data_IF_130543679523
#
_entry.id   IF_130543679523
#
_cell.length_a   1.000
_cell.length_b   1.000
_cell.length_c   1.000
_cell.angle_alpha   90.00
_cell.angle_beta   90.00
_cell.angle_gamma   90.00
#
_symmetry.space_group_name_H-M   'P 1'
#
loop_
_entity.id
_entity.type
_entity.pdbx_description
1 polymer ?
#
# COMPACT_ATOMS: atom_id res chain seq x y z
N UNK A 1 28.32 -45.48 -36.43
CA UNK A 1 27.43 -44.87 -36.29
C UNK A 1 27.40 -44.76 -34.88
N UNK A 2 27.75 -43.40 -33.97
CA UNK A 2 27.23 -43.11 -32.58
C UNK A 2 26.61 -41.92 -32.45
N UNK A 3 25.53 -42.46 -31.98
CA UNK A 3 24.18 -41.47 -31.41
C UNK A 3 24.52 -40.80 -30.30
N UNK A 4 25.21 -39.53 -30.23
CA UNK A 4 25.03 -38.02 -28.94
C UNK A 4 23.64 -37.88 -28.50
N UNK A 5 23.11 -38.47 -27.33
CA UNK A 5 22.01 -37.89 -26.98
C UNK A 5 21.99 -36.29 -26.08
N UNK A 6 21.45 -35.46 -27.11
CA UNK A 6 21.54 -34.36 -26.82
C UNK A 6 20.59 -34.01 -25.61
N UNK A 7 21.52 -33.98 -24.61
CA UNK A 7 21.20 -33.03 -23.35
C UNK A 7 20.44 -32.20 -22.97
N UNK A 8 19.37 -31.62 -23.19
CA UNK A 8 18.32 -30.31 -22.85
C UNK A 8 19.00 -29.41 -21.57
N UNK A 9 19.91 -28.81 -21.22
CA UNK A 9 19.97 -28.45 -19.65
C UNK A 9 18.79 -27.28 -19.82
N UNK A 10 17.67 -27.31 -18.91
CA UNK A 10 16.53 -26.20 -18.70
C UNK A 10 17.12 -25.64 -17.54
N UNK A 11 17.94 -24.38 -18.03
CA UNK A 11 18.29 -23.20 -17.22
C UNK A 11 16.57 -22.47 -16.51
N UNK A 12 16.11 -23.23 -14.85
CA UNK A 12 15.32 -22.34 -14.78
C UNK A 12 15.86 -21.25 -14.19
N UNK A 13 15.51 -20.19 -14.63
CA UNK A 13 15.87 -18.92 -14.25
C UNK A 13 14.61 -18.85 -13.01
N UNK A 14 14.96 -18.60 -11.50
CA UNK A 14 13.99 -18.54 -10.52
C UNK A 14 14.56 -17.50 -10.68
N UNK A 15 13.41 -16.73 -10.68
CA UNK A 15 13.03 -15.27 -10.27
C UNK A 15 13.40 -14.88 -8.99
N UNK A 16 13.58 -13.61 -8.46
CA UNK A 16 14.15 -13.77 -7.02
C UNK A 16 12.37 -13.04 -6.44
N UNK A 17 12.05 -14.07 -6.05
CA UNK A 17 10.30 -14.41 -4.89
C UNK A 17 10.52 -13.17 -4.20
N UNK A 18 10.50 -12.10 -4.60
CA UNK A 18 10.62 -11.16 -3.11
C UNK A 18 9.60 -11.72 -1.84
N UNK A 19 9.84 -11.83 -1.05
CA UNK A 19 9.08 -12.46 -0.07
C UNK A 19 8.06 -11.24 0.24
N UNK A 20 6.64 -11.82 -0.79
CA UNK A 20 5.77 -10.12 -0.30
C UNK A 20 5.34 -10.36 1.49
N UNK A 21 5.39 -9.41 2.66
CA UNK A 21 4.96 -9.63 3.61
C UNK A 21 3.32 -9.92 3.50
N UNK A 22 2.75 -10.94 4.09
CA UNK A 22 1.40 -11.27 3.82
C UNK A 22 0.78 -10.25 4.93
N UNK A 23 -0.54 -9.97 4.41
CA UNK A 23 -1.45 -9.15 5.69
C UNK A 23 -2.04 -9.59 6.81
N UNK A 24 -1.93 -9.03 7.73
CA UNK A 24 -2.07 -9.52 9.15
C UNK A 24 -2.82 -8.36 9.85
N UNK A 25 -3.65 -8.36 10.40
CA UNK A 25 -3.96 -7.84 11.76
C UNK A 25 -3.48 -7.76 12.70
N UNK A 26 -2.84 -6.52 13.04
CA UNK A 26 -2.12 -6.53 14.64
C UNK A 26 -2.80 -6.38 15.41
N UNK A 27 -2.61 -6.92 16.98
CA UNK A 27 -3.71 -6.68 18.06
C UNK A 27 -3.25 -5.57 18.75
N UNK A 28 -4.68 -4.46 19.16
CA UNK A 28 -4.13 -3.44 19.22
C UNK A 28 -4.52 -3.52 21.15
N UNK A 29 -3.92 -2.66 22.19
CA UNK A 29 -4.17 -2.75 23.31
C UNK A 29 -5.56 -1.40 23.30
N UNK A 30 -5.85 -1.42 24.68
CA UNK A 30 -7.03 -0.81 24.76
C UNK A 30 -6.88 0.86 24.92
N UNK A 31 -5.38 1.53 25.30
CA UNK A 31 -4.56 2.33 25.48
C UNK A 31 -4.58 2.83 23.70
N UNK A 32 -4.15 1.62 23.08
CA UNK A 32 -4.21 2.45 21.44
C UNK A 32 -5.06 2.79 20.98
N UNK A 33 -6.28 1.79 21.36
CA UNK A 33 -7.78 1.51 20.41
C UNK A 33 -7.80 3.09 20.85
N UNK A 34 -7.94 3.46 22.33
CA UNK A 34 -8.64 5.12 22.53
C UNK A 34 -7.43 6.25 22.07
N UNK A 35 -6.51 6.02 21.63
CA UNK A 35 -5.47 6.75 21.69
C UNK A 35 -5.64 6.99 19.62
N UNK A 36 -6.42 5.91 18.84
CA UNK A 36 -5.96 5.80 17.51
C UNK A 36 -8.02 6.48 17.18
N UNK A 37 -9.24 6.02 17.98
CA UNK A 37 -10.01 6.84 17.76
C UNK A 37 -10.00 8.21 18.09
N UNK A 38 -9.33 8.73 18.97
CA UNK A 38 -8.78 10.34 18.91
C UNK A 38 -8.18 10.78 17.87
N UNK A 39 -8.00 10.04 16.79
CA UNK A 39 -7.46 10.42 15.69
C UNK A 39 -6.22 10.22 15.33
N UNK A 40 -5.21 9.75 16.94
CA UNK A 40 -4.11 9.12 16.34
C UNK A 40 -3.61 8.11 15.46
N UNK A 41 -2.29 8.08 14.95
CA UNK A 41 -1.85 6.83 14.48
C UNK A 41 -0.28 5.97 14.82
N UNK A 42 -0.48 5.04 14.48
CA UNK A 42 0.70 4.04 15.02
C UNK A 42 1.32 3.95 13.39
N UNK A 43 2.62 4.50 13.53
CA UNK A 43 3.57 4.42 12.70
C UNK A 43 5.12 3.55 12.74
N UNK A 44 5.48 3.00 11.42
CA UNK A 44 7.02 2.07 11.54
C UNK A 44 7.10 2.16 10.58
N UNK A 45 8.83 2.64 10.49
CA UNK A 45 9.40 2.51 9.52
C UNK A 45 10.80 2.12 9.71
N UNK A 46 11.10 1.11 9.00
CA UNK A 46 12.13 -0.43 8.66
C UNK A 46 13.21 0.43 7.45
N UNK A 47 14.35 0.40 7.99
CA UNK A 47 15.18 1.10 7.03
C UNK A 47 15.71 -0.16 6.15
N UNK A 48 16.16 0.17 4.86
CA UNK A 48 16.47 -0.82 3.83
C UNK A 48 16.08 -0.53 2.43
N UNK A 49 16.12 -1.80 1.72
CA UNK A 49 16.46 -1.80 0.23
C UNK A 49 15.48 -2.81 0.00
N UNK A 50 14.31 -2.39 -0.38
CA UNK A 50 13.30 -1.69 -0.18
C UNK A 50 13.32 -1.12 1.27
N UNK A 51 13.02 0.24 1.50
CA UNK A 51 12.18 0.69 2.66
C UNK A 51 10.86 0.39 2.76
N UNK A 52 10.96 -0.23 3.91
CA UNK A 52 9.48 -0.55 4.58
C UNK A 52 9.05 0.75 5.59
N UNK A 53 7.75 1.00 5.21
CA UNK A 53 6.82 2.16 5.98
C UNK A 53 5.30 1.63 6.26
N UNK A 54 4.80 1.81 7.40
CA UNK A 54 3.69 1.28 7.93
C UNK A 54 3.16 2.38 8.44
N UNK A 55 1.80 2.51 8.39
CA UNK A 55 0.22 3.28 9.40
C UNK A 55 -0.25 2.62 9.40
N UNK A 56 -1.20 2.52 11.45
CA UNK A 56 -2.27 2.19 11.15
C UNK A 56 -3.16 3.11 12.15
N UNK A 57 -4.41 3.30 11.63
CA UNK A 57 -5.42 4.30 11.93
C UNK A 57 -7.01 3.41 12.19
N UNK A 58 -7.80 4.06 13.20
CA UNK A 58 -9.46 3.95 13.23
C UNK A 58 -9.73 4.69 12.50
N UNK A 59 -10.95 4.59 12.08
CA UNK A 59 -12.00 5.61 10.80
C UNK A 59 -13.01 5.26 11.55
N UNK A 60 -13.91 6.12 12.04
CA UNK A 60 -15.31 5.78 12.33
C UNK A 60 -16.36 5.39 11.02
N UNK A 61 -16.05 4.70 10.15
CA UNK A 61 -17.02 4.63 8.83
C UNK A 61 -17.21 2.98 8.80
N UNK A 62 -17.87 2.78 7.82
CA UNK A 62 -18.37 0.93 7.28
C UNK A 62 -16.73 1.01 6.60
N UNK A 63 -16.46 -0.41 6.58
CA UNK A 63 -15.60 -1.01 6.13
C UNK A 63 -15.67 -0.97 4.68
N UNK A 64 -17.19 -1.15 3.60
CA UNK A 64 -17.22 -0.86 2.52
C UNK A 64 -17.41 0.20 2.16
N UNK A 65 -17.55 1.05 2.55
CA UNK A 65 -17.58 2.63 2.58
C UNK A 65 -16.26 3.28 2.01
N UNK A 66 -15.65 2.62 2.98
CA UNK A 66 -13.83 3.08 3.10
C UNK A 66 -12.81 2.14 1.76
N UNK A 67 -13.24 1.03 1.75
CA UNK A 67 -12.99 0.34 0.29
C UNK A 67 -13.37 0.59 -0.76
N UNK A 68 -14.55 1.40 -0.96
CA UNK A 68 -14.75 1.87 -2.37
C UNK A 68 -14.29 3.10 -2.79
N UNK A 69 -13.87 3.66 -1.68
CA UNK A 69 -13.05 4.79 -1.83
C UNK A 69 -11.67 4.30 -2.01
N UNK A 70 -10.90 3.44 -1.78
CA UNK A 70 -9.65 2.58 -1.90
C UNK A 70 -9.73 2.38 -3.42
N UNK A 71 -11.13 1.65 -3.88
CA UNK A 71 -10.98 1.46 -5.09
C UNK A 71 -11.51 2.80 -6.29
N UNK A 72 -11.50 4.20 -5.81
CA UNK A 72 -11.95 5.02 -6.77
C UNK A 72 -10.54 5.60 -7.30
N UNK A 73 -9.55 4.79 -8.24
CA UNK A 73 -8.53 4.96 -8.35
C UNK A 73 -8.36 6.98 -8.85
N UNK A 74 -9.12 6.98 -9.91
CA UNK A 74 -8.57 8.49 -9.92
C UNK A 74 -9.25 9.63 -9.06
N UNK A 75 -9.95 9.31 -8.10
CA UNK A 75 -9.65 10.13 -6.78
C UNK A 75 -8.86 9.96 -5.67
N UNK A 76 -7.73 9.40 -6.14
CA UNK A 76 -6.75 9.06 -5.14
C UNK A 76 -5.95 10.78 -4.45
N UNK A 77 -5.70 10.96 -5.74
CA UNK A 77 -5.12 12.24 -4.95
C UNK A 77 -6.28 13.61 -4.07
N UNK A 78 -7.06 13.41 -4.45
CA UNK A 78 -8.50 13.89 -3.66
C UNK A 78 -8.32 13.84 -2.25
N UNK A 79 -7.80 12.07 -1.58
CA UNK A 79 -7.51 12.23 -0.50
C UNK A 79 -5.82 11.52 0.14
N UNK A 80 -5.05 11.15 -1.00
CA UNK A 80 -3.67 10.66 -0.57
C UNK A 80 -2.34 12.17 -1.11
N UNK A 81 -2.26 13.05 -0.25
CA UNK A 81 -2.04 14.33 -0.55
C UNK A 81 -0.09 14.49 -1.67
N UNK A 82 0.32 13.00 -0.95
CA UNK A 82 1.64 12.96 -1.96
C UNK A 82 1.23 12.46 -3.03
N UNK A 83 0.17 11.98 -3.88
CA UNK A 83 -0.37 11.23 -5.07
C UNK A 83 -1.08 12.15 -5.79
N UNK A 84 -0.81 12.24 -7.28
CA UNK A 84 -1.36 13.16 -8.25
C UNK A 84 -1.37 12.29 -9.33
N UNK A 85 -2.46 13.09 -10.46
CA UNK A 85 -2.50 12.50 -11.51
C UNK A 85 -2.33 10.81 -12.01
N UNK A 86 -3.89 10.21 -11.00
CA UNK A 86 -3.76 8.86 -11.01
C UNK A 86 -4.96 8.62 -11.93
N UNK A 87 -4.19 7.72 -13.10
CA UNK A 87 -5.43 7.07 -13.86
C UNK A 87 -5.45 5.49 -14.37
N UNK A 88 -5.85 4.72 -14.52
CA UNK A 88 -6.47 3.94 -15.09
C UNK A 88 -5.96 3.53 -16.58
N UNK A 89 -4.95 2.70 -16.73
CA UNK A 89 -3.76 2.45 -17.57
C UNK A 89 -4.44 1.13 -18.32
N UNK A 90 -5.34 0.25 -17.92
CA UNK A 90 -5.75 -1.31 -18.51
C UNK A 90 -6.36 -1.77 -17.25
N UNK A 91 -6.50 -3.25 -17.42
CA UNK A 91 -7.34 -4.26 -16.87
C UNK A 91 -7.29 -5.68 -17.55
N UNK A 92 -6.71 -6.56 -16.32
CA UNK A 92 -6.61 -7.74 -17.44
C UNK A 92 -7.64 -9.12 -15.89
N UNK A 93 -7.63 -10.50 -16.20
CA UNK A 93 -8.06 -10.83 -15.12
C UNK A 93 -7.18 -10.93 -13.98
N UNK A 94 -5.85 -10.52 -13.57
CA UNK A 94 -5.68 -10.58 -12.28
C UNK A 94 -5.40 -9.18 -11.98
N UNK A 95 -5.45 -8.04 -12.17
CA UNK A 95 -5.64 -6.89 -11.83
C UNK A 95 -5.78 -5.79 -12.53
N UNK A 96 -6.33 -4.58 -11.84
CA UNK A 96 -6.40 -3.14 -12.41
C UNK A 96 -5.01 -2.31 -12.81
N UNK A 97 -4.28 -2.16 -13.87
CA UNK A 97 -3.07 -1.48 -14.32
C UNK A 97 -3.70 0.33 -13.57
N UNK A 98 -2.82 1.13 -12.74
CA UNK A 98 -3.08 2.26 -12.62
C UNK A 98 -1.41 3.20 -12.80
N UNK A 99 -1.33 4.23 -12.90
CA UNK A 99 -0.50 4.99 -13.34
C UNK A 99 -0.75 6.47 -12.43
N UNK A 100 0.83 6.80 -11.68
CA UNK A 100 0.72 7.66 -11.09
C UNK A 100 1.87 8.73 -10.77
N UNK A 101 1.75 9.79 -9.78
CA UNK A 101 2.79 10.19 -9.77
C UNK A 101 2.87 10.92 -8.40
N UNK A 102 4.20 10.23 -7.24
CA UNK A 102 4.17 10.84 -6.17
C UNK A 102 5.23 12.30 -6.21
N UNK A 103 4.70 13.16 -5.73
CA UNK A 103 5.80 14.17 -5.10
C UNK A 103 6.09 14.27 -3.43
N UNK A 104 7.32 14.75 -4.19
CA UNK A 104 8.75 14.20 -2.92
C UNK A 104 9.11 15.91 -2.94
N UNK A 105 9.10 16.24 -1.57
CA UNK A 105 9.82 17.58 -1.28
C UNK A 105 11.27 18.03 -1.74
N UNK A 106 11.46 18.81 -2.38
CA UNK A 106 12.79 19.11 -3.06
C UNK A 106 13.89 19.00 -2.25
N UNK A 107 15.32 18.45 -2.42
CA UNK A 107 15.38 18.20 -3.63
C UNK A 107 15.44 17.06 -4.46
N UNK A 108 14.30 16.16 -4.31
CA UNK A 108 14.12 15.59 -4.94
C UNK A 108 13.25 15.42 -5.94
N UNK A 109 13.34 14.72 -6.90
CA UNK A 109 12.30 14.74 -8.41
C UNK A 109 10.73 13.37 -7.66
N UNK A 110 10.06 14.26 -8.34
CA UNK A 110 8.58 13.34 -8.66
C UNK A 110 8.83 11.81 -8.74
N UNK A 111 8.01 11.36 -8.14
CA UNK A 111 8.49 9.55 -8.49
C UNK A 111 7.32 8.77 -9.30
N UNK A 112 7.53 8.93 -10.82
CA UNK A 112 6.19 8.15 -11.73
C UNK A 112 6.26 6.85 -11.31
N UNK A 113 5.19 6.24 -11.27
CA UNK A 113 5.09 4.40 -11.24
C UNK A 113 3.86 4.25 -12.05
N UNK A 114 3.84 2.79 -12.38
CA UNK A 114 3.03 1.98 -13.15
C UNK A 114 2.45 0.56 -11.64
N UNK A 115 1.48 0.82 -11.07
CA UNK A 115 0.73 -0.31 -10.41
C UNK A 115 -0.12 -1.75 -10.94
N UNK A 116 0.25 -2.85 -10.84
CA UNK A 116 -0.84 -3.59 -10.71
C UNK A 116 -1.73 -3.62 -9.51
N UNK A 117 -2.96 -3.41 -9.75
CA UNK A 117 -3.44 -3.32 -8.39
C UNK A 117 -4.93 -3.61 -8.21
N UNK A 118 -4.99 -4.34 -6.90
CA UNK A 118 -6.22 -5.72 -7.14
C UNK A 118 -7.17 -5.28 -5.47
N UNK A 119 -8.07 -5.87 -5.55
CA UNK A 119 -8.82 -5.36 -3.75
C UNK A 119 -9.86 -6.55 -3.96
N UNK A 120 -10.06 -7.10 -2.51
CA UNK A 120 -11.42 -7.98 -2.63
C UNK A 120 -11.24 -8.45 -0.89
N UNK A 121 -12.19 -9.11 -0.77
CA UNK A 121 -12.46 -9.67 0.72
C UNK A 121 -11.78 -10.77 1.22
N UNK A 122 -10.74 -11.31 2.09
CA UNK A 122 -9.98 -12.07 2.49
C UNK A 122 -10.37 -12.67 4.00
N UNK A 123 -10.02 -14.18 4.43
CA UNK A 123 -9.96 -14.09 5.62
C UNK A 123 -8.41 -13.77 6.10
N UNK A 124 -8.39 -13.44 7.12
CA UNK A 124 -7.11 -12.82 7.62
C UNK A 124 -7.14 -13.52 9.35
N UNK A 125 -6.16 -13.75 9.98
CA UNK A 125 -6.05 -14.58 11.10
C UNK A 125 -7.41 -15.11 11.59
N UNK A 126 -8.60 -15.15 11.22
CA UNK A 126 -10.06 -15.72 10.82
C UNK A 126 -10.90 -15.02 11.29
N UNK A 127 -10.63 -13.53 10.97
CA UNK A 127 -11.41 -12.39 10.76
C UNK A 127 -11.53 -11.92 9.10
N UNK A 128 -12.75 -11.73 8.90
CA UNK A 128 -13.12 -10.56 7.71
C UNK A 128 -12.51 -9.52 7.29
N UNK A 129 -11.36 -8.81 6.56
CA UNK A 129 -10.92 -8.09 5.82
C UNK A 129 -10.98 -7.70 4.62
N UNK A 130 -10.83 -6.61 4.15
CA UNK A 130 -11.11 -6.09 2.86
C UNK A 130 -9.53 -6.16 2.28
N UNK A 131 -8.46 -6.25 1.75
CA UNK A 131 -7.77 -6.42 1.19
C UNK A 131 -7.02 -5.70 0.27
N UNK A 132 -6.60 -4.91 -0.31
CA UNK A 132 -6.26 -4.30 -1.32
C UNK A 132 -4.71 -4.25 -0.99
N UNK A 133 -4.26 -4.63 -2.85
CA UNK A 133 -2.53 -5.26 -2.69
C UNK A 133 -2.49 -4.25 -3.99
N UNK A 134 -1.07 -4.14 -4.42
CA UNK A 134 -0.38 -3.04 -5.01
C UNK A 134 0.72 -4.00 -5.32
N UNK A 135 1.29 -3.71 -6.75
CA UNK A 135 2.85 -4.10 -7.12
C UNK A 135 3.12 -3.54 -7.97
N UNK A 136 4.05 -2.75 -8.02
CA UNK A 136 4.92 -2.20 -9.08
C UNK A 136 5.30 -3.27 -10.71
N UNK A 137 5.05 -2.35 -11.87
CA UNK A 137 5.04 -3.65 -13.34
C UNK A 137 6.46 -2.77 -13.47
N UNK A 138 7.62 -4.11 -12.79
CA UNK A 138 8.63 -3.68 -13.55
C UNK A 138 9.16 -2.92 -15.14
N UNK A 139 10.54 -2.07 -14.74
CA UNK A 139 10.53 -1.12 -16.09
C UNK A 139 9.44 -0.08 -16.40
N UNK A 140 8.71 0.54 -15.67
CA UNK A 140 7.37 1.48 -15.50
C UNK A 140 8.35 2.65 -14.75
N UNK A 141 7.77 4.06 -15.09
CA UNK A 141 7.91 5.04 -14.34
C UNK A 141 9.52 5.23 -13.82
N UNK A 142 9.88 5.73 -12.59
CA UNK A 142 11.19 6.08 -12.34
C UNK A 142 11.49 5.77 -10.79
N UNK A 143 10.91 4.45 -10.63
CA UNK A 143 11.06 3.92 -9.37
C UNK A 143 11.84 2.52 -9.46
N UNK A 144 12.43 1.75 -8.82
CA UNK A 144 13.35 0.78 -8.78
C UNK A 144 12.27 -0.61 -8.51
N UNK A 145 11.34 -0.07 -7.65
CA UNK A 145 10.07 -1.30 -6.60
C UNK A 145 9.16 -0.33 -6.18
N UNK A 146 8.26 -0.54 -5.89
CA UNK A 146 7.06 -0.33 -4.78
C UNK A 146 6.12 -1.91 -5.04
N UNK A 147 5.62 -2.24 -3.78
CA UNK A 147 4.68 -3.02 -2.97
C UNK A 147 3.96 -3.12 -1.72
N UNK A 148 2.68 -3.42 -1.60
CA UNK A 148 2.07 -3.13 -0.17
C UNK A 148 1.01 -3.70 -0.31
N UNK A 149 0.35 -3.18 0.86
CA UNK A 149 -0.99 -3.48 0.66
C UNK A 149 -1.64 -2.86 1.88
N UNK A 150 -3.47 -2.45 1.85
CA UNK A 150 -4.33 -1.86 2.31
C UNK A 150 -4.45 -3.23 3.52
N UNK A 151 -5.20 -2.99 4.41
CA UNK A 151 -5.89 -4.12 5.15
C UNK A 151 -6.98 -3.39 5.86
N UNK A 152 -8.49 -3.40 5.64
CA UNK A 152 -9.87 -2.80 6.13
C UNK A 152 -10.44 -3.61 7.12
N UNK A 153 -10.44 -3.94 8.47
CA UNK A 153 -11.04 -4.69 9.34
C UNK A 153 -12.43 -4.18 10.34
N UNK A 154 -13.37 -4.41 10.58
CA UNK A 154 -14.38 -3.72 11.28
C UNK A 154 -14.26 -4.24 13.16
N UNK A 155 -13.62 -3.33 13.43
CA UNK A 155 -13.51 -3.58 15.09
C UNK A 155 -14.52 -4.85 15.73
N UNK A 156 -14.68 -5.50 16.48
CA UNK A 156 -15.52 -6.90 16.88
C UNK A 156 -16.41 -5.97 17.67
N UNK A 157 -15.60 -5.08 18.96
CA UNK A 157 -16.50 -4.32 20.01
C UNK A 157 -16.89 -3.21 19.50
N UNK A 158 -16.45 -2.33 18.22
CA UNK A 158 -17.11 -1.18 17.82
C UNK A 158 -17.04 -1.87 16.27
N UNK A 159 -18.12 -2.25 16.04
CA UNK A 159 -18.53 -2.69 14.50
C UNK A 159 -18.32 -1.45 13.40
N UNK A 160 -18.81 -0.25 13.85
CA UNK A 160 -19.08 1.30 13.21
C UNK A 160 -17.45 1.68 12.94
N UNK A 161 -16.74 1.39 13.48
CA UNK A 161 -15.04 1.67 13.45
C UNK A 161 -14.29 0.87 12.55
N UNK A 162 -13.96 1.18 11.61
CA UNK A 162 -12.59 0.44 10.59
C UNK A 162 -11.62 0.71 11.00
N UNK A 163 -10.31 -0.67 11.32
CA UNK A 163 -9.04 -0.70 10.95
C UNK A 163 -8.44 -0.62 10.44
N UNK A 164 -7.49 0.21 9.69
CA UNK A 164 -6.40 0.33 9.11
C UNK A 164 -5.64 0.33 8.95
N UNK A 165 -4.96 -0.71 8.06
CA UNK A 165 -3.64 -0.86 7.89
C UNK A 165 -3.05 -0.38 6.73
N UNK A 166 -1.95 0.39 6.60
CA UNK A 166 -0.86 0.34 5.36
C UNK A 166 -0.03 0.08 5.68
N UNK A 167 1.05 -0.64 4.44
CA UNK A 167 2.06 -1.19 4.60
C UNK A 167 2.59 -1.20 2.84
N UNK A 168 4.00 -0.41 2.80
CA UNK A 168 4.34 0.14 1.83
C UNK A 168 5.81 -0.33 2.03
N UNK A 169 6.34 -1.12 0.95
CA UNK A 169 8.11 -1.50 0.54
C UNK A 169 8.21 -0.81 -0.65
N UNK A 170 9.24 -0.32 -0.91
CA UNK A 170 9.42 1.06 -1.48
C UNK A 170 11.10 1.12 -2.22
N UNK A 171 11.44 1.35 -2.96
CA UNK A 171 12.69 1.57 -3.55
C UNK A 171 12.90 2.75 -4.55
N UNK A 172 12.97 3.69 -4.07
CA UNK A 172 12.90 5.08 -5.25
C UNK A 172 14.05 5.19 -6.33
N UNK A 173 14.61 4.23 -6.52
CA UNK A 173 15.92 4.23 -6.95
C UNK A 173 17.00 5.37 -7.01
N UNK A 174 17.01 5.60 -5.44
CA UNK A 174 17.81 6.45 -5.01
C UNK A 174 18.29 6.62 -3.57
N UNK A 175 19.39 6.90 -2.98
CA UNK A 175 19.43 7.14 -1.92
C UNK A 175 18.69 8.09 -0.79
N UNK A 176 18.11 7.67 0.32
CA UNK A 176 16.72 8.51 0.70
C UNK A 176 17.11 9.38 1.86
N UNK A 177 17.45 10.62 1.88
CA UNK A 177 17.96 11.48 2.58
C UNK A 177 17.00 11.54 3.96
N UNK A 178 17.63 11.77 5.41
CA UNK A 178 17.00 11.87 6.60
C UNK A 178 15.70 13.08 6.61
N UNK A 179 15.62 14.12 5.75
CA UNK A 179 14.32 14.89 5.90
C UNK A 179 13.59 14.03 5.07
N UNK A 180 13.85 13.56 3.97
CA UNK A 180 12.47 12.68 3.41
C UNK A 180 11.96 11.42 4.10
N UNK A 181 12.58 11.20 5.01
CA UNK A 181 12.37 10.11 6.19
C UNK A 181 11.45 10.71 7.04
N UNK A 182 11.68 11.94 7.54
CA UNK A 182 11.28 12.45 8.47
C UNK A 182 9.63 12.78 7.60
N UNK A 183 9.90 13.43 6.69
CA UNK A 183 8.58 13.64 6.05
C UNK A 183 7.56 12.40 5.94
N UNK A 184 7.67 11.68 4.95
CA UNK A 184 7.54 10.39 5.59
C UNK A 184 6.52 9.86 6.41
N UNK A 185 7.46 9.83 7.56
CA UNK A 185 6.41 9.15 9.28
C UNK A 185 6.61 10.28 9.63
N UNK A 186 6.36 11.27 9.51
CA UNK A 186 5.31 12.65 10.19
C UNK A 186 4.17 13.43 9.24
N UNK A 187 4.79 13.15 8.32
CA UNK A 187 3.37 13.91 7.16
C UNK A 187 2.86 12.90 6.23
N UNK A 188 3.31 12.10 5.13
CA UNK A 188 3.09 11.54 4.24
C UNK A 188 2.01 10.34 4.60
N UNK A 189 2.44 9.52 5.85
CA UNK A 189 2.12 8.31 6.25
C UNK A 189 0.96 8.78 7.40
N UNK A 190 0.54 9.58 7.87
CA UNK A 190 -0.63 9.94 8.98
C UNK A 190 -1.72 10.47 8.42
N UNK A 191 -0.86 11.45 7.14
CA UNK A 191 -1.74 12.10 6.05
C UNK A 191 -2.85 11.51 5.20
N UNK A 192 -2.07 10.39 4.96
CA UNK A 192 -3.30 9.20 4.01
C UNK A 192 -4.42 8.74 5.13
N UNK A 193 -4.08 8.30 6.46
CA UNK A 193 -5.25 7.81 7.52
C UNK A 193 -6.54 8.99 7.62
N UNK A 194 -5.64 10.64 7.82
CA UNK A 194 -6.43 11.59 7.72
C UNK A 194 -7.35 12.01 6.79
N UNK A 195 -6.72 11.82 5.33
CA UNK A 195 -7.02 11.96 4.15
C UNK A 195 -8.31 11.28 3.72
N UNK A 196 -8.20 9.77 3.55
CA UNK A 196 -9.38 9.09 3.91
C UNK A 196 -10.58 8.83 4.77
N UNK A 197 -9.98 9.62 6.00
CA UNK A 197 -11.47 9.70 7.14
C UNK A 197 -11.80 11.12 6.57
N UNK A 198 -11.20 12.25 6.04
CA UNK A 198 -11.69 13.28 5.77
C UNK A 198 -12.73 13.10 4.11
N UNK A 199 -12.18 12.18 3.20
CA UNK A 199 -12.75 12.10 1.97
C UNK A 199 -14.04 11.13 2.17
N UNK A 200 -14.25 10.30 3.04
CA UNK A 200 -15.60 9.60 3.61
C UNK A 200 -16.69 10.74 4.19
N UNK A 201 -16.40 11.60 5.13
CA UNK A 201 -16.44 12.46 6.08
C UNK A 201 -17.20 13.35 4.59
N UNK A 202 -16.72 13.63 3.54
CA UNK A 202 -17.45 14.59 2.56
C UNK A 202 -18.12 13.75 1.60
N UNK A 203 -18.09 12.13 1.31
CA UNK A 203 -19.02 11.55 0.75
C UNK A 203 -20.30 10.82 1.37
N UNK A 204 -20.56 10.26 2.38
CA UNK A 204 -21.37 10.21 3.32
C UNK A 204 -21.35 11.40 4.51
#
# INVERSE_FOLDING_TARGET
MIRFPLCFVIIAFALPVFATEDPTIRELSAEEVTDLMDGGTIRDIARGTPLRAEVIGLIEAPRDELSTILLDYPQIPEWAPATEDVEVVGTDDECTFIEGVTKIPWPISDRTWRMCSRGGDETIDGQEAFVYRFDHVEGTGNIDTSFGFWVLYSLPDHPEWTYVRYVVNADPGIAIPQAILRWVTNGALPDLISGLRARHGELY
#
